data_IF_958419273540
#
_entry.id   IF_958419273540
#
_cell.length_a   1.000
_cell.length_b   1.000
_cell.length_c   1.000
_cell.angle_alpha   90.00
_cell.angle_beta   90.00
_cell.angle_gamma   90.00
#
_symmetry.space_group_name_H-M   'P 1'
#
loop_
_entity.id
_entity.type
_entity.pdbx_description
1 polymer ?
#
# COMPACT_ATOMS: atom_id res chain seq x y z
N UNK A 1 33.17 57.36 69.80
CA UNK A 1 31.95 55.79 69.65
C UNK A 1 30.71 55.86 68.82
N UNK A 2 30.64 57.07 68.54
CA UNK A 2 29.28 57.40 67.47
C UNK A 2 29.61 57.04 66.01
N UNK A 3 30.69 57.07 65.41
CA UNK A 3 31.12 57.12 64.04
C UNK A 3 31.35 55.63 63.83
N UNK A 4 31.29 54.66 64.07
CA UNK A 4 31.79 53.00 64.10
C UNK A 4 30.38 52.35 64.10
N UNK A 5 29.20 52.62 64.39
CA UNK A 5 27.49 52.57 64.55
C UNK A 5 27.18 53.33 63.19
N UNK A 6 27.27 54.73 63.01
CA UNK A 6 26.82 55.14 62.07
C UNK A 6 27.50 54.26 60.37
N UNK A 7 28.50 53.85 60.02
CA UNK A 7 29.12 53.17 59.09
C UNK A 7 28.73 51.50 59.02
N UNK A 8 28.57 51.03 60.43
CA UNK A 8 27.59 49.77 60.37
C UNK A 8 26.39 49.63 59.81
N UNK A 9 25.27 50.45 60.09
CA UNK A 9 24.21 50.71 59.81
C UNK A 9 24.06 51.28 58.40
N UNK A 10 25.02 52.55 57.63
CA UNK A 10 24.69 52.08 56.21
C UNK A 10 25.49 51.04 54.94
N UNK A 11 26.39 50.56 55.77
CA UNK A 11 27.03 48.95 55.11
C UNK A 11 25.60 48.22 54.97
N UNK A 12 24.89 47.50 56.44
CA UNK A 12 23.43 47.03 56.32
C UNK A 12 22.71 47.67 55.35
N UNK A 13 22.66 48.88 55.11
CA UNK A 13 21.52 49.30 54.20
C UNK A 13 21.60 48.99 52.55
N UNK A 14 23.18 49.41 52.61
CA UNK A 14 23.63 48.69 51.14
C UNK A 14 23.66 47.52 50.57
N UNK A 15 23.35 46.67 51.58
CA UNK A 15 23.56 45.11 51.27
C UNK A 15 22.36 44.59 51.10
N UNK A 16 20.98 45.21 52.24
CA UNK A 16 19.54 45.19 51.62
C UNK A 16 19.30 46.01 50.23
N UNK A 17 19.72 46.94 50.00
CA UNK A 17 19.53 47.86 48.39
C UNK A 17 20.00 47.00 47.46
N UNK A 18 21.07 46.39 47.75
CA UNK A 18 21.41 45.26 46.57
C UNK A 18 20.97 44.06 46.43
N UNK A 19 20.41 43.32 47.10
CA UNK A 19 19.78 42.00 47.38
C UNK A 19 18.12 42.37 46.70
N UNK A 20 17.56 44.07 47.01
CA UNK A 20 16.28 43.88 46.77
C UNK A 20 16.14 44.06 45.26
N UNK A 21 17.34 45.22 44.37
CA UNK A 21 17.52 45.14 43.02
C UNK A 21 17.71 44.31 42.08
N UNK A 22 18.24 42.97 42.79
CA UNK A 22 18.51 41.97 41.57
C UNK A 22 17.39 40.68 41.20
N UNK A 23 16.84 40.39 42.64
CA UNK A 23 15.73 39.43 42.25
C UNK A 23 14.42 39.90 41.49
N UNK A 24 13.63 41.29 41.71
CA UNK A 24 12.95 42.15 40.71
C UNK A 24 12.68 42.50 39.19
N UNK A 25 14.02 42.08 38.84
CA UNK A 25 14.12 42.38 37.25
C UNK A 25 14.03 41.24 37.10
N UNK A 26 14.66 40.03 37.50
CA UNK A 26 15.07 38.87 37.17
C UNK A 26 13.18 37.87 36.90
N UNK A 27 12.88 38.30 38.38
CA UNK A 27 11.17 37.78 38.00
C UNK A 27 10.22 38.55 37.13
N UNK A 28 10.48 39.84 37.03
CA UNK A 28 9.34 40.47 36.00
C UNK A 28 9.57 39.98 34.56
N UNK A 29 11.30 39.26 33.64
CA UNK A 29 11.59 38.77 32.62
C UNK A 29 10.73 37.95 32.47
N UNK A 30 11.25 36.95 33.64
CA UNK A 30 10.60 35.33 33.45
C UNK A 30 8.71 35.43 33.39
N UNK A 31 8.53 36.38 33.93
CA UNK A 31 6.93 36.11 34.45
C UNK A 31 6.15 36.55 33.25
N UNK A 32 6.95 38.11 32.56
CA UNK A 32 6.34 38.17 31.20
C UNK A 32 6.88 37.35 30.02
N UNK A 33 7.66 36.38 30.23
CA UNK A 33 7.70 35.69 29.32
C UNK A 33 6.94 34.15 28.91
N UNK A 34 5.94 33.98 30.04
CA UNK A 34 5.58 32.69 30.53
C UNK A 34 4.11 33.33 29.68
N UNK A 35 3.96 34.62 29.20
CA UNK A 35 2.60 35.42 29.11
C UNK A 35 1.79 35.74 27.84
N UNK A 36 3.66 35.52 27.32
CA UNK A 36 3.63 35.88 25.53
C UNK A 36 3.70 34.11 25.13
N UNK A 37 3.95 33.50 26.10
CA UNK A 37 3.53 31.96 25.41
C UNK A 37 1.86 31.52 25.45
N UNK A 38 1.64 32.66 24.78
CA UNK A 38 -0.01 32.10 24.36
C UNK A 38 0.06 31.41 23.16
N UNK A 39 0.05 29.55 23.45
CA UNK A 39 0.15 28.46 22.52
C UNK A 39 0.04 29.09 20.88
N UNK A 40 1.21 29.22 20.27
CA UNK A 40 1.05 28.94 18.83
C UNK A 40 0.88 27.40 18.98
N UNK A 41 -0.62 26.79 18.46
CA UNK A 41 -0.96 25.79 18.22
C UNK A 41 -0.17 25.00 17.34
N UNK A 42 0.71 23.96 17.35
CA UNK A 42 1.16 23.36 16.02
C UNK A 42 0.43 23.41 14.86
N UNK A 43 0.20 23.32 13.68
CA UNK A 43 -0.20 23.28 12.57
C UNK A 43 -0.71 21.78 12.50
N UNK A 44 -2.14 21.10 12.82
CA UNK A 44 -2.64 20.07 12.38
C UNK A 44 -2.38 19.47 11.18
N UNK A 45 -1.40 18.83 11.10
CA UNK A 45 -1.72 17.76 10.24
C UNK A 45 -3.00 17.31 9.78
N UNK A 46 -3.88 17.92 8.95
CA UNK A 46 -5.34 16.86 8.46
C UNK A 46 -4.23 16.20 7.03
N UNK A 47 -4.53 14.65 7.24
CA UNK A 47 -4.30 13.84 5.81
C UNK A 47 -5.05 14.40 5.11
N UNK A 48 -4.73 14.31 3.43
CA UNK A 48 -5.73 14.59 2.32
C UNK A 48 -6.97 13.12 2.14
N UNK A 49 -7.84 13.21 2.39
CA UNK A 49 -9.25 12.57 2.19
C UNK A 49 -9.12 11.63 0.73
N UNK A 50 -8.81 10.22 1.12
CA UNK A 50 -8.95 9.27 -0.32
C UNK A 50 -9.66 9.76 -1.00
N UNK A 51 -9.64 9.51 -2.26
CA UNK A 51 -9.93 9.86 -3.96
C UNK A 51 -11.15 8.47 -3.16
N UNK A 52 -12.63 8.72 -3.60
CA UNK A 52 -13.47 7.72 -4.08
C UNK A 52 -13.14 6.18 -4.69
N UNK A 53 -13.36 5.48 -4.07
CA UNK A 53 -13.37 3.91 -4.70
C UNK A 53 -13.83 4.24 -5.97
N UNK A 54 -13.58 4.09 -7.17
CA UNK A 54 -13.52 3.61 -8.56
C UNK A 54 -13.12 2.52 -9.21
N UNK A 55 -14.16 2.09 -10.27
CA UNK A 55 -13.39 0.70 -11.15
C UNK A 55 -12.61 1.16 -11.64
N UNK A 56 -11.20 0.31 -11.98
CA UNK A 56 -10.07 0.73 -12.30
C UNK A 56 -10.24 0.40 -13.82
N UNK A 57 -8.91 1.22 -14.48
CA UNK A 57 -8.94 1.67 -15.68
C UNK A 57 -7.74 0.40 -16.28
N UNK A 58 -7.75 -0.13 -17.43
CA UNK A 58 -6.62 -1.13 -18.27
C UNK A 58 -5.19 -0.82 -18.01
N UNK A 59 -5.12 0.91 -17.85
CA UNK A 59 -4.15 1.26 -17.67
C UNK A 59 -3.41 1.19 -16.51
N UNK A 60 -4.13 1.30 -15.14
CA UNK A 60 -3.90 0.98 -14.05
C UNK A 60 -3.54 -0.30 -13.61
N UNK A 61 -3.74 -1.39 -14.44
CA UNK A 61 -2.69 -3.01 -13.98
C UNK A 61 -1.70 -2.93 -14.78
N UNK A 62 -0.67 -3.48 -14.59
CA UNK A 62 0.50 -4.62 -15.08
C UNK A 62 0.32 -5.26 -14.72
N UNK A 63 0.37 -6.74 -15.65
CA UNK A 63 0.36 -8.06 -15.69
C UNK A 63 1.62 -8.43 -16.26
N UNK A 64 2.12 -9.18 -15.09
CA UNK A 64 3.71 -10.11 -15.32
C UNK A 64 3.45 -10.84 -15.74
N UNK A 65 4.33 -11.74 -16.68
CA UNK A 65 4.26 -12.85 -16.74
C UNK A 65 5.47 -13.57 -16.69
N UNK A 66 5.67 -14.75 -15.63
CA UNK A 66 6.44 -15.55 -15.18
C UNK A 66 6.41 -16.57 -16.17
N UNK A 67 7.21 -16.88 -16.77
CA UNK A 67 7.16 -18.25 -17.51
C UNK A 67 8.17 -19.55 -16.51
N UNK A 68 7.51 -20.26 -15.69
CA UNK A 68 7.60 -21.50 -14.99
C UNK A 68 8.20 -22.80 -15.51
N UNK A 69 8.10 -22.94 -16.81
CA UNK A 69 8.42 -24.08 -17.54
C UNK A 69 8.75 -23.91 -19.17
N UNK A 70 9.54 -24.32 -19.67
CA UNK A 70 9.72 -24.39 -21.16
C UNK A 70 10.12 -25.92 -21.69
N UNK A 71 9.10 -26.11 -22.84
CA UNK A 71 9.56 -28.02 -23.40
C UNK A 71 9.68 -27.32 -24.64
N UNK A 72 10.82 -27.29 -25.41
CA UNK A 72 10.99 -27.50 -26.62
C UNK A 72 11.28 -28.99 -27.54
N UNK A 73 10.62 -28.94 -28.27
CA UNK A 73 11.17 -30.40 -28.73
C UNK A 73 11.51 -29.82 -29.87
N UNK A 74 12.97 -30.71 -30.26
CA UNK A 74 14.06 -30.30 -31.27
C UNK A 74 13.36 -30.98 -32.73
N UNK A 75 12.33 -31.67 -32.64
CA UNK A 75 11.59 -32.28 -33.73
C UNK A 75 10.55 -31.49 -34.07
N UNK A 76 9.79 -30.41 -33.10
CA UNK A 76 8.55 -29.33 -33.78
C UNK A 76 9.52 -28.16 -33.75
N UNK A 77 8.64 -27.15 -34.33
CA UNK A 77 8.85 -26.45 -34.86
C UNK A 77 8.70 -25.10 -33.49
N UNK A 78 7.96 -25.89 -32.45
CA UNK A 78 7.05 -24.92 -31.44
C UNK A 78 7.61 -25.21 -30.16
N UNK A 79 7.66 -24.35 -29.23
CA UNK A 79 7.99 -25.00 -27.73
C UNK A 79 6.58 -24.13 -26.86
N UNK A 80 6.43 -25.55 -25.92
CA UNK A 80 5.02 -25.32 -25.08
C UNK A 80 6.34 -24.47 -23.58
N UNK A 81 5.34 -23.48 -23.35
CA UNK A 81 5.73 -22.96 -22.08
C UNK A 81 4.22 -22.58 -21.27
N UNK A 82 4.67 -22.80 -19.82
CA UNK A 82 4.14 -23.02 -18.65
C UNK A 82 4.15 -21.47 -18.37
N UNK A 83 3.44 -20.61 -17.79
CA UNK A 83 3.04 -19.42 -17.35
C UNK A 83 2.60 -19.30 -16.37
N UNK A 84 2.93 -18.20 -15.56
CA UNK A 84 1.79 -17.97 -13.96
C UNK A 84 1.68 -15.74 -14.44
N UNK A 85 0.55 -15.60 -14.64
CA UNK A 85 0.70 -14.32 -13.90
C UNK A 85 0.82 -13.78 -12.83
N UNK A 86 1.15 -12.18 -13.17
CA UNK A 86 1.40 -11.83 -11.46
C UNK A 86 1.00 -10.44 -12.11
N UNK A 87 -0.59 -10.18 -11.87
CA UNK A 87 -1.08 -8.63 -11.94
C UNK A 87 -0.93 -8.07 -11.14
N UNK A 88 -0.79 -6.77 -11.23
CA UNK A 88 -0.27 -5.72 -10.30
C UNK A 88 -0.78 -4.41 -10.47
N UNK A 89 -1.46 -3.92 -9.41
CA UNK A 89 -2.66 -2.62 -9.31
C UNK A 89 -1.67 -1.50 -9.09
N UNK A 90 -1.28 -0.36 -9.80
CA UNK A 90 -0.65 0.47 -9.76
C UNK A 90 -0.88 2.10 -9.76
N UNK A 91 -2.76 1.84 -9.85
CA UNK A 91 -3.78 2.95 -9.54
C UNK A 91 -3.68 3.86 -8.47
N UNK A 92 -4.22 5.05 -8.08
CA UNK A 92 -4.46 5.53 -6.91
C UNK A 92 -5.84 5.43 -6.34
N UNK A 93 -6.12 4.95 -7.01
CA UNK A 93 -7.78 5.16 -6.00
C UNK A 93 -7.92 3.41 -5.28
N UNK A 94 -8.70 3.60 -4.52
CA UNK A 94 -9.60 2.28 -3.61
C UNK A 94 -9.76 1.49 -4.55
N UNK A 95 -10.01 0.27 -4.63
CA UNK A 95 -11.23 -1.04 -5.35
C UNK A 95 -12.29 -0.45 -5.01
N UNK A 96 -13.10 -0.78 -5.38
CA UNK A 96 -14.78 -0.75 -5.36
C UNK A 96 -14.68 -2.24 -4.30
N UNK A 97 -15.82 -1.65 -3.59
CA UNK A 97 -16.94 -2.70 -3.00
C UNK A 97 -17.54 -3.91 -3.45
N UNK A 98 -17.92 -3.89 -4.99
CA UNK A 98 -18.06 -4.76 -5.85
C UNK A 98 -17.24 -5.68 -6.48
N UNK A 99 -17.23 -6.91 -6.69
CA UNK A 99 -15.75 -7.43 -7.37
C UNK A 99 -15.95 -7.14 -9.24
N UNK A 100 -14.54 -7.30 -9.69
CA UNK A 100 -14.99 -7.03 -10.84
C UNK A 100 -13.45 -8.05 -11.35
N UNK A 101 -14.28 -7.82 -12.82
CA UNK A 101 -13.59 -8.80 -13.66
C UNK A 101 -12.31 -8.48 -14.91
N UNK A 102 -11.16 -8.47 -14.48
CA UNK A 102 -9.92 -8.26 -15.69
C UNK A 102 -9.65 -8.98 -16.88
N UNK A 103 -10.47 -8.73 -18.09
CA UNK A 103 -9.60 -9.82 -19.05
C UNK A 103 -9.02 -8.93 -19.81
N UNK A 104 -7.84 -9.95 -20.19
CA UNK A 104 -6.32 -9.67 -20.68
C UNK A 104 -6.19 -10.61 -21.66
N UNK A 105 -5.01 -10.58 -22.52
CA UNK A 105 -4.75 -11.72 -23.26
C UNK A 105 -3.16 -11.57 -23.08
N UNK A 106 -2.79 -12.68 -23.22
CA UNK A 106 -1.61 -13.21 -23.21
C UNK A 106 -1.15 -13.26 -24.87
N UNK A 107 0.42 -12.80 -25.06
CA UNK A 107 1.04 -12.54 -26.20
C UNK A 107 2.47 -12.28 -26.19
N UNK A 108 3.06 -13.15 -27.44
CA UNK A 108 4.33 -13.42 -27.53
C UNK A 108 4.12 -15.07 -28.06
N UNK A 109 3.29 -15.83 -27.58
CA UNK A 109 3.25 -17.11 -28.22
C UNK A 109 2.82 -17.34 -29.71
N UNK A 110 2.39 -18.46 -30.20
CA UNK A 110 2.13 -18.86 -31.69
C UNK A 110 0.55 -18.08 -32.06
N UNK A 111 -0.28 -17.94 -31.27
CA UNK A 111 -1.75 -17.19 -31.02
C UNK A 111 -1.96 -16.49 -29.83
N UNK A 112 -1.95 -15.10 -29.53
CA UNK A 112 -2.81 -14.51 -28.46
C UNK A 112 -4.01 -15.92 -27.55
N UNK A 113 -3.18 -15.26 -26.49
CA UNK A 113 -4.80 -16.20 -25.57
C UNK A 113 -4.91 -15.16 -24.50
N UNK A 114 -6.39 -14.91 -24.57
CA UNK A 114 -7.25 -14.43 -23.54
C UNK A 114 -7.20 -15.40 -22.23
N UNK A 115 -7.57 -14.19 -20.90
CA UNK A 115 -7.49 -14.99 -19.88
C UNK A 115 -8.13 -13.49 -19.07
N UNK A 116 -8.93 -13.78 -18.17
CA UNK A 116 -9.89 -13.15 -16.83
C UNK A 116 -9.06 -13.76 -15.81
N UNK A 117 -9.30 -12.86 -14.97
CA UNK A 117 -9.43 -13.03 -13.47
C UNK A 117 -10.45 -12.23 -13.09
N UNK A 118 -10.67 -12.62 -11.49
CA UNK A 118 -11.69 -11.40 -10.77
C UNK A 118 -11.02 -11.14 -9.52
N UNK A 119 -11.26 -10.01 -8.88
CA UNK A 119 -11.13 -9.48 -8.18
C UNK A 119 -12.53 -8.80 -7.11
N UNK A 120 -12.00 -9.28 -6.21
CA UNK A 120 -13.04 -9.19 -4.55
C UNK A 120 -12.58 -8.73 -3.63
N UNK A 121 -12.77 -7.04 -3.11
CA UNK A 121 -11.71 -6.97 -2.02
C UNK A 121 -9.99 -6.50 -2.62
N UNK A 122 -9.55 -7.22 -1.67
CA UNK A 122 -8.14 -7.90 -1.59
C UNK A 122 -7.72 -8.57 -2.09
N UNK A 123 -8.24 -9.32 -2.62
CA UNK A 123 -8.09 -10.88 -2.65
C UNK A 123 -8.21 -10.94 -4.85
N UNK A 124 -7.39 -11.26 -5.36
CA UNK A 124 -7.33 -11.71 -6.90
C UNK A 124 -7.35 -13.20 -7.18
N UNK A 125 -8.28 -13.43 -8.02
CA UNK A 125 -8.40 -14.86 -8.50
C UNK A 125 -7.89 -15.57 -9.19
N UNK A 126 -6.70 -15.65 -9.61
CA UNK A 126 -5.91 -16.44 -10.97
C UNK A 126 -5.44 -17.30 -10.75
N UNK A 127 -5.60 -17.60 -12.54
CA UNK A 127 -5.51 -18.73 -13.09
C UNK A 127 -3.89 -19.24 -13.21
N UNK A 128 -3.52 -20.33 -12.81
CA UNK A 128 -1.53 -20.23 -12.51
C UNK A 128 -1.62 -21.67 -13.33
N UNK A 129 -0.20 -21.85 -13.84
CA UNK A 129 0.44 -22.50 -14.89
C UNK A 129 -0.47 -23.00 -16.11
N UNK A 130 -0.74 -22.08 -16.67
CA UNK A 130 -1.29 -21.84 -17.96
C UNK A 130 0.12 -22.10 -19.25
N UNK A 131 -0.45 -23.36 -20.31
CA UNK A 131 0.09 -23.89 -21.13
C UNK A 131 0.09 -23.16 -22.52
N UNK A 132 1.33 -22.35 -23.06
CA UNK A 132 1.00 -21.54 -24.42
C UNK A 132 2.16 -21.88 -25.55
N UNK A 133 2.16 -22.67 -27.00
CA UNK A 133 2.64 -22.53 -27.69
C UNK A 133 3.52 -21.34 -28.23
N UNK A 134 4.78 -21.68 -28.49
CA UNK A 134 5.31 -20.46 -28.82
C UNK A 134 6.71 -20.69 -29.74
N UNK A 135 7.44 -19.52 -30.59
CA UNK A 135 8.53 -19.73 -30.96
C UNK A 135 9.72 -19.91 -29.90
N UNK A 136 10.70 -20.59 -30.53
CA UNK A 136 11.89 -20.84 -29.60
C UNK A 136 12.38 -19.21 -29.26
N UNK A 137 12.18 -19.37 -27.85
CA UNK A 137 12.68 -17.67 -27.44
C UNK A 137 11.75 -16.54 -27.12
N UNK A 138 10.69 -17.24 -27.54
CA UNK A 138 9.50 -16.33 -27.09
C UNK A 138 9.22 -15.51 -25.83
N UNK A 139 9.17 -14.18 -26.27
CA UNK A 139 8.93 -13.39 -24.89
C UNK A 139 7.32 -13.04 -24.40
N UNK A 140 6.76 -13.88 -23.55
CA UNK A 140 5.20 -13.45 -23.50
C UNK A 140 4.86 -12.17 -22.63
N UNK A 141 3.93 -11.56 -23.00
CA UNK A 141 3.74 -10.24 -22.36
C UNK A 141 1.99 -10.05 -22.61
N UNK A 142 1.60 -9.95 -21.04
CA UNK A 142 -0.03 -9.80 -20.99
C UNK A 142 -0.51 -8.24 -21.31
N UNK A 143 -1.66 -8.22 -21.58
CA UNK A 143 -2.39 -6.95 -22.26
C UNK A 143 -3.45 -6.83 -22.14
N UNK A 144 -3.71 -5.69 -21.13
CA UNK A 144 -5.27 -5.91 -20.26
C UNK A 144 -6.40 -4.57 -21.40
N UNK A 145 -7.06 -5.98 -21.41
CA UNK A 145 -8.09 -5.82 -22.53
C UNK A 145 -9.40 -4.47 -22.03
N UNK A 146 -9.90 -4.59 -20.84
CA UNK A 146 -10.97 -3.98 -20.30
C UNK A 146 -11.55 -4.37 -18.89
N UNK A 147 -11.63 -3.97 -17.97
CA UNK A 147 -12.39 -4.39 -16.52
C UNK A 147 -13.79 -3.85 -16.36
N UNK A 148 -14.89 -5.03 -16.17
CA UNK A 148 -16.03 -4.85 -15.78
C UNK A 148 -16.34 -4.68 -14.95
N UNK A 149 -17.93 -4.78 -13.79
CA UNK A 149 -17.92 -4.81 -12.99
C UNK A 149 -18.78 -6.26 -13.16
N UNK A 150 -18.16 -6.91 -12.01
CA UNK A 150 -18.92 -8.89 -12.20
C UNK A 150 -19.98 -8.51 -11.99
N UNK A 151 -21.56 -8.94 -12.04
CA UNK A 151 -22.64 -9.11 -11.60
C UNK A 151 -22.63 -9.93 -10.53
N UNK A 152 -23.51 -9.36 -9.20
CA UNK A 152 -23.12 -10.50 -8.24
C UNK A 152 -23.66 -12.01 -8.99
N UNK A 153 -23.29 -12.99 -8.57
CA UNK A 153 -23.59 -14.25 -8.89
C UNK A 153 -24.69 -14.72 -8.44
N UNK A 154 -26.00 -14.93 -9.37
CA UNK A 154 -27.32 -15.01 -8.69
C UNK A 154 -27.45 -16.49 -7.63
N UNK A 155 -28.03 -15.63 -6.54
CA UNK A 155 -28.28 -16.64 -5.16
C UNK A 155 -28.32 -18.12 -5.39
N UNK A 156 -27.39 -18.95 -5.23
CA UNK A 156 -27.43 -20.31 -5.38
C UNK A 156 -27.19 -21.13 -6.37
N UNK A 157 -25.99 -20.05 -7.25
CA UNK A 157 -25.32 -20.70 -8.96
C UNK A 157 -23.92 -21.25 -7.75
N UNK A 158 -23.49 -22.30 -8.20
CA UNK A 158 -22.60 -23.01 -8.08
C UNK A 158 -21.08 -22.12 -8.27
N UNK A 159 -20.37 -21.99 -7.15
CA UNK A 159 -19.09 -21.49 -7.51
C UNK A 159 -17.96 -21.60 -8.49
N UNK A 160 -17.72 -20.87 -9.24
CA UNK A 160 -16.82 -21.10 -10.96
C UNK A 160 -15.92 -22.33 -10.54
N UNK A 161 -15.79 -23.00 -11.88
CA UNK A 161 -15.23 -24.27 -11.78
C UNK A 161 -13.76 -24.22 -11.12
N UNK A 162 -13.19 -23.17 -10.87
CA UNK A 162 -11.41 -23.05 -9.97
C UNK A 162 -11.60 -23.14 -8.48
N UNK A 163 -13.31 -23.24 -8.20
CA UNK A 163 -12.38 -22.93 -6.43
C UNK A 163 -13.28 -24.50 -5.98
N UNK A 164 -13.40 -25.50 -6.68
CA UNK A 164 -13.31 -26.69 -6.64
C UNK A 164 -12.20 -27.40 -5.75
N UNK A 165 -11.71 -27.56 -4.36
CA UNK A 165 -10.43 -28.41 -3.80
C UNK A 165 -10.27 -29.77 -4.49
N UNK A 166 -9.16 -29.80 -5.21
CA UNK A 166 -9.24 -31.51 -6.04
C UNK A 166 -9.79 -32.28 -5.33
N UNK A 167 -10.38 -33.52 -6.14
CA UNK A 167 -11.58 -34.40 -5.16
C UNK A 167 -10.58 -34.90 -4.41
N UNK A 168 -10.56 -35.07 -3.15
CA UNK A 168 -10.10 -36.07 -2.35
C UNK A 168 -9.01 -37.41 -2.48
N UNK A 169 -8.77 -37.53 -2.88
CA UNK A 169 -8.17 -39.14 -3.53
C UNK A 169 -8.59 -39.92 -2.70
N UNK A 170 -9.39 -41.25 -3.67
CA UNK A 170 -10.16 -41.81 -3.02
C UNK A 170 -9.17 -43.04 -2.59
N UNK A 171 -9.22 -43.91 -1.37
CA UNK A 171 -8.34 -44.12 -0.96
C UNK A 171 -8.50 -45.29 -1.96
N UNK A 172 -7.29 -45.38 -2.65
CA UNK A 172 -6.89 -47.10 -3.19
C UNK A 172 -7.63 -48.27 -2.00
N UNK A 173 -7.87 -49.19 -2.62
CA UNK A 173 -8.24 -50.50 -2.24
C UNK A 173 -6.97 -51.01 -1.94
N UNK A 174 -7.05 -51.33 -0.26
CA UNK A 174 -5.88 -52.34 0.16
C UNK A 174 -5.99 -53.81 -0.64
N UNK A 175 -4.69 -54.59 -0.89
CA UNK A 175 -4.64 -55.41 -1.27
C UNK A 175 -4.70 -56.85 0.12
#
# INVERSE_FOLDING_TARGET
MAMTTLRKLLAALAIVGMLASGIGIASYLVAGSFRDRDTAAAPRYTPPVPPPPSLPTAKEFMIGVNVTAQICDPAAPVCLYTYTIDPKYVGLHPFPESPFTVEYEVTGGSVPQPGKFTVAGDQAEILKDVSIEGPPGARLSANVLRIFEQPAPPAGAPPPPGDAPPPAAEPAPAP
#
